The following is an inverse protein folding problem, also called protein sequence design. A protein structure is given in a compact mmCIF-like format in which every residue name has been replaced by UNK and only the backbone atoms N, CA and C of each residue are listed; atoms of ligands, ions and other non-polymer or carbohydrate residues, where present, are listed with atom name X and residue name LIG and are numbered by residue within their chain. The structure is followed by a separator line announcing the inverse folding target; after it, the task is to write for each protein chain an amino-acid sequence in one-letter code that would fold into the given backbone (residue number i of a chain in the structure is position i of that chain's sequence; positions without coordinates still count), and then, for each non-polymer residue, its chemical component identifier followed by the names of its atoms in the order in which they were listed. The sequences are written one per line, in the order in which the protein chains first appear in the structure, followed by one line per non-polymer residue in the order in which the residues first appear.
data_IF_492077021805
#
_entry.id   IF_492077021805
#
_cell.length_a   1.000
_cell.length_b   1.000
_cell.length_c   1.000
_cell.angle_alpha   90.00
_cell.angle_beta   90.00
_cell.angle_gamma   90.00
#
_symmetry.space_group_name_H-M   'P 1'
#
loop_
_entity.id
_entity.type
_entity.pdbx_description
1 polymer ?
#
# COMPACT_ATOMS: atom_id res chain seq x y z
N UNK A 1 -5.58 -15.80 24.39
CA UNK A 1 -6.44 -15.04 25.48
C UNK A 1 -6.49 -13.76 25.85
N UNK A 2 -5.56 -13.20 26.22
CA UNK A 2 -4.91 -12.43 26.71
C UNK A 2 -5.48 -10.83 26.39
N UNK A 3 -4.91 -10.97 24.80
CA UNK A 3 -5.00 -10.43 23.72
C UNK A 3 -6.30 -9.65 23.29
N UNK A 4 -7.37 -10.94 23.16
CA UNK A 4 -8.80 -10.58 23.16
C UNK A 4 -9.47 -10.24 24.19
N UNK A 5 -8.84 -9.94 25.39
CA UNK A 5 -9.58 -9.62 27.00
C UNK A 5 -8.68 -8.11 26.77
N UNK A 6 -7.59 -7.60 26.20
CA UNK A 6 -7.19 -6.45 26.06
C UNK A 6 -7.65 -5.67 24.74
N UNK A 7 -8.20 -6.13 23.94
CA UNK A 7 -8.79 -5.94 22.77
C UNK A 7 -10.48 -5.31 22.78
N UNK A 8 -11.08 -5.90 23.88
CA UNK A 8 -12.29 -5.75 24.71
C UNK A 8 -12.05 -4.44 25.70
N UNK A 9 -11.13 -4.61 26.18
CA UNK A 9 -11.26 -3.54 27.32
C UNK A 9 -10.25 -1.78 26.93
N UNK A 10 -9.75 -2.30 25.78
CA UNK A 10 -9.49 -0.63 25.16
C UNK A 10 -10.66 -0.40 24.03
N UNK A 11 -11.85 -1.01 23.82
CA UNK A 11 -12.91 -0.95 22.91
C UNK A 11 -12.76 -1.09 21.69
N UNK A 12 -11.47 -1.98 21.20
CA UNK A 12 -11.02 -2.16 19.65
C UNK A 12 -12.38 -2.79 18.97
N UNK A 13 -12.71 -2.58 18.00
CA UNK A 13 -13.95 -3.18 17.15
C UNK A 13 -13.51 -4.59 16.59
N UNK A 14 -12.14 -4.40 16.32
CA UNK A 14 -11.27 -5.14 15.51
C UNK A 14 -10.38 -5.95 15.75
N UNK A 15 -9.71 -7.48 16.28
CA UNK A 15 -8.66 -7.66 16.49
C UNK A 15 -7.65 -8.36 14.96
N UNK A 16 -6.73 -7.30 14.70
CA UNK A 16 -5.55 -8.20 13.41
C UNK A 16 -5.15 -9.34 13.59
N UNK A 17 -5.41 -10.55 13.04
CA UNK A 17 -4.84 -11.56 13.54
C UNK A 17 -3.86 -11.90 12.65
N UNK A 18 -3.78 -10.91 11.28
CA UNK A 18 -2.62 -11.23 9.83
C UNK A 18 -3.57 -11.23 8.66
N UNK A 19 -2.31 -11.31 7.36
CA UNK A 19 -2.91 -11.40 5.99
C UNK A 19 -3.58 -12.74 5.89
N UNK A 20 -3.94 -12.65 5.19
CA UNK A 20 -5.63 -13.61 4.50
C UNK A 20 -5.12 -14.36 3.20
N UNK A 21 -4.71 -15.36 2.97
CA UNK A 21 -4.10 -15.95 1.45
C UNK A 21 -4.88 -16.80 1.06
N UNK A 22 -5.78 -16.55 0.19
CA UNK A 22 -6.93 -17.60 -0.26
C UNK A 22 -6.48 -19.08 -0.92
N UNK A 23 -5.72 -18.86 -1.54
CA UNK A 23 -4.96 -20.03 -1.72
C UNK A 23 -4.58 -20.93 -1.01
N UNK A 24 -3.97 -20.58 0.22
CA UNK A 24 -3.48 -21.49 1.23
C UNK A 24 -4.77 -22.59 1.91
N UNK A 25 -5.24 -23.64 1.96
CA UNK A 25 -6.39 -24.43 2.51
C UNK A 25 -6.42 -24.33 3.64
N UNK A 26 -5.17 -24.19 4.52
CA UNK A 26 -4.99 -23.98 6.13
C UNK A 26 -6.00 -22.39 6.39
N UNK A 27 -5.54 -21.22 5.61
CA UNK A 27 -6.15 -20.11 5.57
C UNK A 27 -8.07 -20.15 5.55
N UNK A 28 -8.27 -20.73 4.27
CA UNK A 28 -9.73 -21.18 4.26
C UNK A 28 -10.09 -22.07 5.09
N UNK A 29 -9.64 -22.89 5.45
CA UNK A 29 -10.20 -23.70 6.81
C UNK A 29 -10.67 -22.51 7.98
N UNK A 30 -9.49 -21.76 8.39
CA UNK A 30 -10.01 -20.77 9.52
C UNK A 30 -10.55 -20.05 9.01
N UNK A 31 -10.99 -19.53 7.73
CA UNK A 31 -11.90 -18.24 7.24
C UNK A 31 -13.31 -18.92 7.34
N UNK A 32 -13.74 -20.48 8.09
CA UNK A 32 -14.58 -20.77 7.88
C UNK A 32 -15.42 -20.46 9.84
N UNK A 33 -14.88 -20.26 10.47
CA UNK A 33 -15.03 -20.00 11.79
C UNK A 33 -15.44 -18.47 11.98
N UNK A 34 -17.02 -18.07 11.98
CA UNK A 34 -17.77 -16.46 11.76
C UNK A 34 -17.60 -16.19 13.39
N UNK A 35 -17.60 -15.09 13.21
CA UNK A 35 -17.59 -13.67 12.30
C UNK A 35 -16.18 -13.69 11.54
N UNK A 36 -16.38 -12.93 10.35
CA UNK A 36 -14.35 -13.59 9.94
C UNK A 36 -14.71 -12.10 9.27
N UNK A 37 -13.54 -10.96 8.70
CA UNK A 37 -13.36 -9.88 8.14
C UNK A 37 -12.55 -9.73 7.76
N UNK A 38 -12.57 -9.60 6.12
CA UNK A 38 -10.71 -8.85 5.43
C UNK A 38 -10.90 -7.59 4.85
N UNK A 39 -10.40 -6.71 5.35
CA UNK A 39 -9.77 -5.64 4.65
C UNK A 39 -9.73 -5.50 3.53
N UNK A 40 -10.29 -4.78 2.99
CA UNK A 40 -10.33 -4.53 1.22
C UNK A 40 -9.03 -3.03 0.80
N UNK A 41 -8.31 -3.89 0.21
CA UNK A 41 -6.98 -3.01 -0.08
C UNK A 41 -6.82 -1.56 -0.60
N UNK A 42 -8.41 -1.43 -1.34
CA UNK A 42 -8.51 -0.32 -1.94
C UNK A 42 -8.79 0.88 -0.99
N UNK A 43 -10.15 0.47 -0.28
CA UNK A 43 -11.13 1.44 0.70
C UNK A 43 -11.12 1.61 2.09
N UNK A 44 -9.56 0.86 2.50
CA UNK A 44 -9.33 0.50 4.06
C UNK A 44 -10.76 0.25 4.58
N UNK A 45 -11.79 -0.76 4.15
CA UNK A 45 -13.51 -1.13 4.19
C UNK A 45 -13.05 -2.58 5.14
N UNK A 46 -13.89 -2.92 5.96
CA UNK A 46 -13.91 -4.14 6.91
C UNK A 46 -15.21 -5.01 5.95
N UNK A 47 -15.27 -5.79 5.35
CA UNK A 47 -16.17 -6.83 4.77
C UNK A 47 -16.07 -7.82 5.48
N UNK A 48 -17.25 -8.77 5.55
CA UNK A 48 -17.15 -10.09 5.74
C UNK A 48 -16.65 -11.01 4.55
N UNK A 49 -16.04 -11.88 5.49
CA UNK A 49 -15.40 -13.08 4.55
C UNK A 49 -16.87 -14.34 4.68
N UNK A 50 -17.01 -13.89 3.83
CA UNK A 50 -18.71 -14.61 3.45
C UNK A 50 -19.48 -14.18 2.13
N UNK A 51 -20.41 -15.12 1.46
CA UNK A 51 -20.85 -14.74 0.51
C UNK A 51 -20.07 -14.97 -1.08
N UNK A 52 -20.21 -13.31 -1.18
CA UNK A 52 -20.51 -12.76 -2.49
C UNK A 52 -18.53 -12.68 -2.50
N UNK A 53 -17.94 -11.97 -1.35
CA UNK A 53 -16.15 -12.23 -1.41
C UNK A 53 -16.10 -13.25 -1.31
N UNK A 54 -16.09 -14.30 -1.22
CA UNK A 54 -15.71 -15.82 -0.77
C UNK A 54 -15.23 -15.93 -2.58
N UNK A 55 -16.88 -16.04 -3.31
CA UNK A 55 -16.92 -16.54 -4.18
C UNK A 55 -16.07 -15.78 -5.13
N UNK A 56 -15.81 -14.13 -5.27
CA UNK A 56 -14.66 -13.90 -5.81
C UNK A 56 -13.70 -14.10 -5.80
N UNK A 57 -12.97 -14.38 -4.33
CA UNK A 57 -11.85 -14.85 -4.49
C UNK A 57 -11.56 -16.13 -4.81
N UNK A 58 -12.04 -17.04 -4.62
CA UNK A 58 -11.91 -18.18 -5.46
C UNK A 58 -12.13 -18.18 -6.90
N UNK A 59 -12.11 -17.53 -7.54
CA UNK A 59 -12.33 -17.09 -9.08
C UNK A 59 -11.14 -16.33 -9.42
N UNK A 60 -10.57 -15.48 -8.86
CA UNK A 60 -9.46 -14.25 -8.80
C UNK A 60 -8.51 -13.94 -7.56
N UNK A 61 -7.38 -13.76 -7.85
CA UNK A 61 -6.33 -13.98 -6.68
C UNK A 61 -6.74 -12.33 -6.03
N UNK A 62 -6.74 -11.15 -6.81
CA UNK A 62 -6.86 -9.74 -6.17
C UNK A 62 -8.77 -9.50 -6.34
N UNK A 63 -9.59 -8.79 -4.82
CA UNK A 63 -10.33 -8.58 -5.23
C UNK A 63 -10.40 -7.55 -4.26
N UNK A 64 -11.20 -6.26 -4.53
CA UNK A 64 -11.61 -4.98 -4.16
C UNK A 64 -12.86 -5.43 -4.28
N UNK A 65 -13.69 -5.23 -3.25
CA UNK A 65 -15.71 -5.03 -3.15
C UNK A 65 -15.78 -3.44 -3.30
N UNK A 66 -15.35 -2.51 -2.78
CA UNK A 66 -15.23 -1.07 -3.22
C UNK A 66 -15.16 -1.20 -4.86
N UNK A 67 -13.99 -0.91 -5.23
CA UNK A 67 -13.52 -1.34 -6.71
C UNK A 67 -14.95 -2.20 -7.56
N UNK A 68 -14.85 -3.05 -7.66
CA UNK A 68 -16.32 -3.93 -8.36
C UNK A 68 -17.98 -3.24 -7.72
N UNK A 69 -17.82 -2.13 -6.99
CA UNK A 69 -18.97 -1.63 -6.38
C UNK A 69 -19.13 -0.22 -6.83
N UNK A 70 -17.90 0.40 -7.25
CA UNK A 70 -17.65 1.85 -8.25
C UNK A 70 -17.72 1.19 -9.57
N UNK A 71 -17.60 0.45 -10.20
CA UNK A 71 -17.46 0.17 -11.89
C UNK A 71 -19.04 -0.83 -11.99
N UNK A 72 -19.45 -1.28 -11.19
CA UNK A 72 -20.81 -1.80 -11.31
C UNK A 72 -21.77 -0.21 -11.46
N UNK A 73 -21.52 0.75 -10.80
CA UNK A 73 -22.28 1.95 -10.68
C UNK A 73 -21.63 2.65 -12.01
N UNK A 74 -21.08 2.91 -12.66
CA UNK A 74 -20.30 3.73 -13.18
C UNK A 74 -20.36 3.18 -15.05
N UNK A 75 -20.74 1.91 -14.89
CA UNK A 75 -21.56 1.21 -16.32
C UNK A 75 -20.58 0.77 -17.15
N UNK A 76 -19.08 0.55 -16.64
CA UNK A 76 -18.01 0.39 -17.66
C UNK A 76 -17.88 -0.92 -17.39
N UNK A 77 -18.26 -1.92 -18.44
CA UNK A 77 -18.06 -3.39 -17.69
C UNK A 77 -16.60 -3.25 -18.85
N UNK A 78 -15.57 -2.94 -18.28
CA UNK A 78 -14.04 -2.90 -18.63
C UNK A 78 -13.82 -3.73 -17.21
N UNK A 79 -14.47 -5.29 -18.20
CA UNK A 79 -13.15 -6.15 -17.08
C UNK A 79 -11.18 -5.85 -17.97
N UNK A 80 -10.81 -4.42 -17.38
CA UNK A 80 -9.34 -4.40 -17.05
C UNK A 80 -8.96 -5.59 -16.04
N UNK A 81 -8.81 -6.71 -16.44
CA UNK A 81 -7.72 -7.51 -15.74
C UNK A 81 -6.78 -6.34 -15.02
N UNK A 82 -6.44 -5.48 -14.21
CA UNK A 82 -4.98 -5.15 -13.91
C UNK A 82 -4.40 -6.00 -14.43
N UNK A 83 -3.46 -4.78 -15.37
CA UNK A 83 -1.99 -4.97 -16.48
C UNK A 83 -1.51 -6.03 -15.25
N UNK A 84 -1.86 -7.46 -14.80
CA UNK A 84 -0.61 -7.89 -14.36
C UNK A 84 0.67 -7.53 -15.86
N UNK A 85 1.71 -7.74 -14.83
CA UNK A 85 2.98 -7.60 -15.73
C UNK A 85 3.11 -9.14 -15.80
N UNK A 86 3.30 -9.63 -17.23
CA UNK A 86 2.49 -10.48 -17.74
C UNK A 86 2.43 -11.74 -16.74
N UNK A 87 1.50 -12.45 -16.50
CA UNK A 87 0.97 -13.59 -15.84
C UNK A 87 1.98 -14.87 -16.15
N UNK A 88 3.00 -14.69 -17.29
CA UNK A 88 4.16 -15.87 -17.76
C UNK A 88 5.08 -15.43 -16.85
N UNK A 89 5.43 -13.69 -16.25
CA UNK A 89 6.49 -13.65 -15.75
C UNK A 89 6.61 -14.38 -14.31
N UNK A 90 7.43 -15.60 -13.73
CA UNK A 90 7.81 -16.22 -12.55
C UNK A 90 7.37 -14.66 -11.38
N UNK A 91 6.45 -14.94 -10.24
CA UNK A 91 6.49 -13.74 -9.25
C UNK A 91 8.14 -13.77 -8.53
N UNK A 92 8.75 -14.46 -8.98
CA UNK A 92 10.43 -14.32 -8.48
C UNK A 92 11.26 -13.55 -10.19
N UNK A 93 10.95 -13.04 -10.84
CA UNK A 93 11.60 -12.18 -11.72
C UNK A 93 11.93 -11.17 -10.64
N UNK A 94 13.23 -10.65 -10.40
CA UNK A 94 14.13 -9.71 -10.11
C UNK A 94 13.52 -8.59 -10.88
N UNK A 95 12.83 -7.47 -10.57
CA UNK A 95 11.76 -6.29 -10.76
C UNK A 95 13.64 -5.36 -10.32
N UNK A 96 14.13 -4.54 -11.52
CA UNK A 96 15.03 -4.05 -11.82
C UNK A 96 14.17 -3.30 -10.67
N UNK A 97 14.82 -2.46 -9.28
CA UNK A 97 13.94 -1.44 -8.68
C UNK A 97 14.76 0.04 -9.59
N UNK A 98 15.84 -0.11 -9.98
CA UNK A 98 16.44 1.14 -10.73
C UNK A 98 15.57 1.82 -11.99
N UNK A 99 15.24 0.72 -12.46
CA UNK A 99 14.03 1.20 -13.84
C UNK A 99 12.36 1.74 -13.19
N UNK A 100 11.74 0.95 -11.97
CA UNK A 100 10.36 1.06 -12.44
C UNK A 100 10.11 1.80 -10.79
N UNK A 101 9.24 3.04 -10.99
CA UNK A 101 8.61 4.00 -10.29
C UNK A 101 7.61 2.80 -9.90
N UNK A 102 7.47 3.39 -8.10
CA UNK A 102 7.00 2.71 -7.04
C UNK A 102 5.09 3.62 -7.87
N UNK A 103 5.25 4.24 -7.95
CA UNK A 103 3.81 5.53 -8.81
C UNK A 103 3.29 4.48 -9.89
N UNK A 104 4.14 3.92 -10.87
CA UNK A 104 3.80 3.25 -12.13
C UNK A 104 3.14 1.65 -11.71
N UNK A 105 3.65 1.65 -10.64
CA UNK A 105 3.05 -0.04 -9.80
C UNK A 105 1.33 0.26 -9.32
N UNK A 106 0.94 1.70 -9.04
CA UNK A 106 0.18 2.02 -8.82
C UNK A 106 -0.79 0.55 -7.48
N UNK A 107 0.00 0.61 -6.72
CA UNK A 107 -0.28 -0.31 -5.33
C UNK A 107 -1.24 0.63 -4.56
N UNK A 108 -1.97 -0.58 -4.05
CA UNK A 108 -3.32 0.08 -3.18
C UNK A 108 -2.66 0.57 -2.19
N UNK A 109 -3.30 1.92 -1.15
CA UNK A 109 -3.08 2.27 -0.01
C UNK A 109 -1.62 3.02 -0.34
N UNK A 110 -0.67 3.41 -1.45
CA UNK A 110 -0.02 4.20 -1.60
C UNK A 110 -0.51 5.72 -1.98
N UNK A 111 0.24 7.13 -1.78
CA UNK A 111 -0.28 7.77 -2.46
C UNK A 111 0.30 8.39 -3.54
N UNK A 112 -0.73 9.14 -4.44
CA UNK A 112 -0.69 9.08 -5.94
C UNK A 112 0.52 10.36 -6.01
N UNK A 113 1.22 10.52 -6.93
CA UNK A 113 1.80 11.37 -7.20
C UNK A 113 1.49 12.67 -6.81
N UNK A 114 0.21 13.25 -7.24
CA UNK A 114 -0.80 14.56 -6.85
C UNK A 114 -0.74 14.54 -5.29
N UNK A 115 -0.63 13.40 -4.83
CA UNK A 115 -1.08 13.94 -3.16
C UNK A 115 0.12 14.17 -2.43
N UNK A 116 1.44 13.17 -2.86
CA UNK A 116 2.43 13.41 -2.78
C UNK A 116 3.25 15.30 -2.95
N UNK A 117 3.15 15.80 -3.97
CA UNK A 117 2.93 17.10 -4.05
C UNK A 117 2.83 17.83 -3.47
N UNK A 118 1.44 17.47 -2.72
CA UNK A 118 0.78 18.08 -1.52
C UNK A 118 1.67 18.77 -0.43
N UNK A 119 2.62 17.46 -0.35
CA UNK A 119 3.49 17.44 1.14
C UNK A 119 4.53 18.06 1.03
N UNK A 120 5.25 18.80 2.07
CA UNK A 120 6.24 19.27 2.15
C UNK A 120 7.62 18.64 2.31
N UNK A 121 7.58 17.96 1.24
CA UNK A 121 9.20 17.39 1.29
C UNK A 121 10.20 17.73 1.77
N UNK A 122 10.33 19.26 1.38
CA UNK A 122 11.25 19.95 1.29
C UNK A 122 12.15 20.39 2.62
N UNK A 123 11.02 20.37 3.93
CA UNK A 123 11.45 20.61 5.26
C UNK A 123 11.82 18.98 6.22
N UNK A 124 11.67 18.25 5.29
CA UNK A 124 12.01 16.65 6.00
C UNK A 124 13.46 16.70 6.11
N UNK A 125 13.86 16.41 7.20
CA UNK A 125 15.08 16.07 7.81
C UNK A 125 15.92 15.06 7.43
N UNK A 126 16.81 15.14 6.42
CA UNK A 126 17.71 14.13 6.27
C UNK A 126 18.99 14.17 7.22
N UNK A 127 19.36 12.73 8.07
CA UNK A 127 19.92 12.26 8.18
C UNK A 127 21.35 11.71 7.66
N UNK A 128 22.70 13.00 8.14
CA UNK A 128 23.88 12.78 7.53
C UNK A 128 24.96 12.77 8.55
N UNK A 129 25.59 11.82 8.70
CA UNK A 129 26.99 12.05 9.56
C UNK A 129 26.68 12.27 10.41
N UNK A 130 25.36 12.11 11.32
CA UNK A 130 25.07 12.32 12.57
C UNK A 130 24.15 14.03 12.62
N UNK A 131 24.09 14.73 11.65
CA UNK A 131 23.85 16.18 11.35
C UNK A 131 21.87 15.86 10.80
N UNK A 132 21.15 16.82 11.17
CA UNK A 132 19.88 17.33 10.40
C UNK A 132 20.28 18.38 9.20
N UNK A 133 19.66 18.00 8.10
CA UNK A 133 20.13 19.01 7.13
C UNK A 133 18.54 19.02 6.30
N UNK A 134 17.93 19.77 5.43
CA UNK A 134 16.57 19.55 5.31
C UNK A 134 16.85 19.51 4.02
N UNK A 135 16.15 19.07 3.46
CA UNK A 135 15.66 18.26 1.86
C UNK A 135 16.39 19.68 0.96
N UNK A 136 15.62 20.72 1.02
CA UNK A 136 15.13 21.52 0.14
C UNK A 136 16.98 22.78 0.32
N UNK A 137 17.64 22.23 0.97
CA UNK A 137 19.07 22.79 0.90
C UNK A 137 20.03 21.97 -0.06
N UNK A 138 19.03 20.68 -0.38
CA UNK A 138 20.39 20.04 -1.06
C UNK A 138 20.46 20.99 -2.68
N UNK A 139 21.81 20.44 -3.27
CA UNK A 139 21.96 21.42 -4.54
C UNK A 139 21.03 20.27 -5.73
N UNK A 140 20.04 21.48 -6.09
CA UNK A 140 19.60 20.71 -7.80
C UNK A 140 18.32 20.44 -6.98
N UNK A 141 17.91 20.27 -5.74
CA UNK A 141 16.66 20.00 -5.18
C UNK A 141 14.86 20.20 -5.99
N UNK A 142 15.14 21.55 -6.34
CA UNK A 142 13.86 22.36 -6.58
C UNK A 142 13.80 21.82 -8.64
N UNK A 143 14.67 21.11 -8.92
CA UNK A 143 14.61 21.04 -10.51
C UNK A 143 14.64 19.75 -10.46
N UNK A 144 14.92 18.88 -9.35
CA UNK A 144 15.24 17.11 -9.71
C UNK A 144 13.38 16.82 -10.08
N UNK A 145 13.51 15.34 -10.78
CA UNK A 145 12.04 15.10 -11.16
C UNK A 145 11.32 14.24 -9.73
N UNK A 146 10.12 14.07 -9.67
CA UNK A 146 9.77 13.35 -8.55
C UNK A 146 9.24 11.93 -8.86
N UNK A 147 9.34 11.87 -10.16
CA UNK A 147 8.54 10.63 -11.07
C UNK A 147 10.04 9.44 -11.61
N UNK A 148 11.59 9.78 -11.36
CA UNK A 148 12.35 9.42 -11.71
C UNK A 148 13.13 8.49 -10.31
N UNK A 149 13.21 6.98 -10.64
CA UNK A 149 13.39 6.25 -9.08
C UNK A 149 15.19 6.70 -8.97
N UNK A 150 15.54 7.38 -10.14
CA UNK A 150 16.97 7.83 -9.50
C UNK A 150 17.07 8.70 -9.22
N UNK A 151 16.45 9.35 -8.78
CA UNK A 151 16.62 10.74 -8.33
C UNK A 151 16.09 11.05 -6.71
N UNK A 152 17.12 11.94 -5.82
CA UNK A 152 17.03 11.80 -4.69
C UNK A 152 15.66 11.94 -4.08
N UNK A 153 14.71 13.20 -5.18
CA UNK A 153 13.70 13.68 -4.50
C UNK A 153 12.81 12.65 -5.38
N UNK A 154 12.60 12.03 -6.15
CA UNK A 154 12.54 10.58 -6.64
C UNK A 154 12.21 9.67 -5.32
N UNK A 155 13.42 9.26 -5.05
CA UNK A 155 13.13 8.24 -3.60
C UNK A 155 13.09 8.83 -2.63
N UNK A 156 12.61 10.08 -1.96
CA UNK A 156 11.95 10.57 -0.89
C UNK A 156 10.78 10.62 -1.02
N UNK A 157 10.38 10.89 -2.55
CA UNK A 157 8.79 10.79 -2.71
C UNK A 157 8.41 9.86 -2.97
N UNK A 158 8.77 8.84 -3.39
CA UNK A 158 8.42 7.15 -3.03
C UNK A 158 7.93 6.57 -1.56
N UNK A 159 9.45 7.25 -0.65
CA UNK A 159 9.34 6.88 0.72
C UNK A 159 8.13 7.47 1.66
N UNK A 160 7.93 9.10 1.02
CA UNK A 160 7.14 9.66 1.62
C UNK A 160 5.45 8.99 1.03
N UNK A 161 5.39 8.17 -0.10
CA UNK A 161 3.99 8.05 -0.52
C UNK A 161 3.69 7.05 0.11
N UNK A 162 4.81 5.51 0.57
CA UNK A 162 4.78 4.90 1.00
C UNK A 162 4.67 5.09 2.95
N UNK A 163 4.76 5.78 3.30
CA UNK A 163 4.89 6.17 4.96
C UNK A 163 3.83 7.39 5.30
N UNK A 164 3.13 7.60 4.49
CA UNK A 164 1.97 8.86 4.29
C UNK A 164 2.39 9.98 5.15
N UNK A 165 1.23 10.78 5.62
CA UNK A 165 2.20 12.55 6.06
C UNK A 165 1.68 12.37 7.52
N UNK A 166 1.43 11.39 8.31
CA UNK A 166 1.45 11.18 9.46
C UNK A 166 3.37 10.91 10.18
N UNK A 167 3.26 9.77 9.44
CA UNK A 167 4.69 9.10 9.47
C UNK A 167 5.75 9.85 9.18
N UNK A 168 5.65 10.83 8.04
CA UNK A 168 6.87 11.64 7.56
C UNK A 168 6.87 12.43 8.40
N UNK A 169 6.04 13.12 9.14
CA UNK A 169 6.45 14.57 9.54
C UNK A 169 6.59 14.32 11.30
N UNK A 170 6.83 13.30 11.71
CA UNK A 170 7.64 12.81 12.89
C UNK A 170 8.41 11.73 13.15
N UNK A 171 9.31 11.87 11.74
CA UNK A 171 10.72 10.93 11.01
C UNK A 171 11.50 11.52 10.20
N UNK A 172 12.58 11.15 10.34
CA UNK A 172 13.99 11.46 9.63
C UNK A 172 14.21 10.46 8.19
N UNK A 173 14.72 10.67 7.37
CA UNK A 173 15.12 10.42 6.34
C UNK A 173 16.47 9.87 6.79
N UNK A 174 17.18 8.54 6.31
CA UNK A 174 18.58 8.51 5.82
C UNK A 174 18.99 7.80 4.85
N UNK A 175 19.84 8.38 3.77
CA UNK A 175 20.76 8.23 2.28
C UNK A 175 21.82 7.79 2.29
N UNK A 176 22.08 6.34 2.29
CA UNK A 176 23.08 5.83 2.41
C UNK A 176 23.97 5.30 3.56
N UNK A 177 24.06 3.99 3.62
CA UNK A 177 24.66 3.64 5.26
C UNK A 177 26.18 3.26 4.66
#
# INVERSE_FOLDING_TARGET
MREIALAIEDGYKYYYMGYYIHSCQKMRYKGTFRPQYILDPESPTWDRLDGELTLKLNDRPYVSLSRDRQTAASGTENFTKPKSHNDEEPADAEINDEEVSLFTLNMPGVLTVDEVQKLDLGSWPLLVHGSFVHMADLVGWERMPIDEPQSIKGIVAELAAVLGPVVMKDSAVVLFD
#
